data_IF_341763968785
#
_entry.id   IF_341763968785
#
_cell.length_a   1.000
_cell.length_b   1.000
_cell.length_c   1.000
_cell.angle_alpha   90.00
_cell.angle_beta   90.00
_cell.angle_gamma   90.00
#
_symmetry.space_group_name_H-M   'P 1'
#
loop_
_entity.id
_entity.type
_entity.pdbx_description
1 polymer ?
#
# COMPACT_ATOMS: atom_id res chain seq x y z
N UNK A 1 14.12 -9.24 0.97
CA UNK A 1 12.61 -8.75 1.21
C UNK A 1 12.52 -10.10 2.16
N UNK A 2 11.07 -10.08 3.11
CA UNK A 2 10.94 -10.87 3.97
C UNK A 2 9.25 -10.95 4.01
N UNK A 3 8.95 -12.21 3.41
CA UNK A 3 7.42 -12.57 3.08
C UNK A 3 6.79 -13.05 4.55
N UNK A 4 5.87 -12.40 4.96
CA UNK A 4 5.12 -12.67 6.54
C UNK A 4 4.01 -13.44 6.09
N UNK A 5 3.34 -14.17 7.15
CA UNK A 5 2.35 -14.95 7.10
C UNK A 5 1.38 -13.40 8.25
N UNK A 6 -0.25 -14.04 7.84
CA UNK A 6 -1.13 -13.24 8.55
C UNK A 6 -0.95 -12.59 9.93
N UNK A 7 -0.52 -13.58 10.86
CA UNK A 7 -0.47 -13.23 11.93
C UNK A 7 0.89 -12.48 12.47
N UNK A 8 2.10 -12.46 11.60
CA UNK A 8 3.10 -11.59 11.20
C UNK A 8 2.92 -10.13 11.30
N UNK A 9 2.25 -10.27 9.95
CA UNK A 9 1.94 -8.57 9.54
C UNK A 9 0.64 -8.26 11.07
N UNK A 10 0.35 -8.82 11.46
CA UNK A 10 -0.72 -8.28 13.09
C UNK A 10 -0.20 -8.05 14.07
N UNK A 11 1.46 -8.95 14.30
CA UNK A 11 2.32 -8.79 14.94
C UNK A 11 3.71 -7.27 14.58
N UNK A 12 3.63 -7.24 13.58
CA UNK A 12 4.17 -6.06 13.01
C UNK A 12 4.00 -4.68 13.19
N UNK A 13 2.61 -4.71 12.68
CA UNK A 13 1.58 -3.45 13.36
C UNK A 13 1.61 -3.04 14.60
N UNK A 14 1.06 -4.21 15.91
CA UNK A 14 0.70 -4.35 16.76
C UNK A 14 1.67 -4.11 17.81
N UNK A 15 3.16 -4.25 17.57
CA UNK A 15 4.38 -4.34 18.27
C UNK A 15 4.99 -2.98 18.06
N UNK A 16 4.00 -2.16 17.04
CA UNK A 16 3.91 -0.49 16.88
C UNK A 16 3.15 0.27 17.48
N UNK A 17 2.14 0.05 18.37
CA UNK A 17 0.96 0.26 19.28
C UNK A 17 0.07 0.79 17.65
N UNK A 18 -0.09 0.37 16.48
CA UNK A 18 -0.42 0.71 15.35
C UNK A 18 -2.22 -0.16 15.27
N UNK A 19 -2.69 -0.02 14.94
CA UNK A 19 -4.03 -0.73 13.96
C UNK A 19 -4.03 -0.53 12.56
N UNK A 20 -5.11 -1.13 11.65
CA UNK A 20 -4.93 -1.06 9.90
C UNK A 20 -5.63 0.36 10.15
N UNK A 21 -5.03 1.13 8.95
CA UNK A 21 -5.78 2.46 8.81
C UNK A 21 -6.76 3.04 8.82
N UNK A 22 -7.46 2.22 8.39
CA UNK A 22 -8.82 2.53 7.96
C UNK A 22 -10.30 2.04 9.24
N UNK A 23 -9.07 1.16 10.61
CA UNK A 23 -9.75 0.93 11.83
C UNK A 23 -9.79 1.94 12.52
N UNK A 24 -8.51 2.87 12.36
CA UNK A 24 -8.13 3.99 13.25
C UNK A 24 -9.27 5.50 12.49
N UNK A 25 -9.83 5.78 14.01
CA UNK A 25 -10.45 6.98 13.66
C UNK A 25 -10.06 8.59 13.92
N UNK A 26 -8.39 8.57 14.06
CA UNK A 26 -7.69 9.60 13.75
C UNK A 26 -7.46 9.63 12.39
N UNK A 27 -7.44 8.98 11.57
CA UNK A 27 -7.15 9.57 10.65
C UNK A 27 -8.29 10.04 9.26
N UNK A 28 -7.59 11.06 8.94
CA UNK A 28 -8.49 11.51 7.60
C UNK A 28 -7.93 10.73 6.09
N UNK A 29 -8.95 10.60 5.70
CA UNK A 29 -9.15 9.69 3.88
C UNK A 29 -8.64 10.44 3.29
N UNK A 30 -8.47 10.55 1.90
CA UNK A 30 -8.46 11.25 0.47
C UNK A 30 -8.26 9.93 -0.12
N UNK A 31 -9.54 9.52 -1.20
CA UNK A 31 -9.36 8.75 -2.27
C UNK A 31 -8.82 9.49 -3.57
N UNK A 32 -8.16 8.69 -4.49
CA UNK A 32 -7.96 8.87 -5.93
C UNK A 32 -8.45 7.86 -6.50
N UNK A 33 -8.53 7.68 -7.57
CA UNK A 33 -8.65 6.83 -8.85
C UNK A 33 -7.43 6.55 -9.18
N UNK A 34 -6.70 5.22 -10.14
CA UNK A 34 -5.42 4.82 -10.44
C UNK A 34 -5.17 5.84 -11.44
N UNK A 35 -4.25 5.98 -11.83
CA UNK A 35 -4.19 6.66 -12.94
C UNK A 35 -4.09 5.60 -14.35
N UNK A 36 -4.37 6.54 -15.49
CA UNK A 36 -3.71 4.86 -16.65
C UNK A 36 -3.19 4.58 -16.45
N UNK A 37 -3.32 3.28 -16.71
CA UNK A 37 -1.94 2.16 -16.96
C UNK A 37 -0.83 2.20 -17.60
N UNK A 38 -0.45 3.46 -18.56
CA UNK A 38 1.01 3.42 -18.74
C UNK A 38 1.95 4.23 -17.35
N UNK A 39 0.82 4.58 -16.68
CA UNK A 39 1.85 5.18 -15.30
C UNK A 39 1.66 4.18 -14.33
N UNK A 40 1.57 3.11 -14.31
CA UNK A 40 1.28 2.24 -13.19
C UNK A 40 2.40 2.53 -12.56
N UNK A 41 3.51 1.62 -13.33
CA UNK A 41 5.50 1.91 -12.67
C UNK A 41 5.46 3.08 -12.09
N UNK A 42 5.33 4.35 -12.67
CA UNK A 42 5.60 5.57 -12.63
C UNK A 42 5.05 6.04 -10.64
N UNK A 43 3.85 5.78 -10.90
CA UNK A 43 2.78 5.59 -9.34
C UNK A 43 3.44 4.63 -8.13
N UNK A 44 3.64 3.44 -8.50
CA UNK A 44 3.98 2.48 -7.73
C UNK A 44 5.52 3.00 -7.17
N UNK A 45 6.34 3.28 -8.55
CA UNK A 45 7.81 4.01 -8.08
C UNK A 45 7.76 4.86 -6.89
N UNK A 46 6.98 6.08 -7.54
CA UNK A 46 7.22 7.17 -6.41
C UNK A 46 6.39 6.76 -5.08
N UNK A 47 5.30 5.40 -4.89
CA UNK A 47 5.16 5.53 -3.65
C UNK A 47 6.26 5.00 -3.46
N UNK A 48 7.07 3.69 -3.83
CA UNK A 48 8.53 3.00 -2.93
C UNK A 48 9.66 3.66 -2.62
N UNK A 49 9.23 4.80 -3.45
CA UNK A 49 10.47 5.67 -3.21
C UNK A 49 10.26 7.41 -1.95
N UNK A 50 9.15 7.80 -2.19
CA UNK A 50 8.57 9.25 -1.83
C UNK A 50 7.59 8.69 -0.81
N UNK A 51 6.93 7.94 -0.65
CA UNK A 51 5.61 7.51 0.44
C UNK A 51 6.24 6.76 1.59
N UNK A 52 7.31 6.35 1.67
CA UNK A 52 8.46 5.47 2.38
C UNK A 52 8.67 6.03 3.43
N UNK A 53 9.47 7.29 2.76
CA UNK A 53 10.19 7.80 3.97
C UNK A 53 11.61 7.13 3.66
N UNK A 54 12.13 6.41 3.11
CA UNK A 54 13.19 5.66 3.04
C UNK A 54 13.28 4.47 3.84
N UNK A 55 12.23 4.31 4.94
CA UNK A 55 12.26 3.29 5.98
C UNK A 55 11.43 2.09 5.72
N UNK A 56 11.68 0.99 6.69
CA UNK A 56 10.36 -0.78 6.26
C UNK A 56 9.58 -0.25 5.81
N UNK A 57 9.03 -0.92 4.53
CA UNK A 57 7.48 -0.89 4.39
C UNK A 57 6.69 -2.59 4.67
N UNK A 58 5.72 -2.87 4.99
CA UNK A 58 5.02 -4.02 5.09
C UNK A 58 3.78 -3.37 3.56
N UNK A 59 3.99 -4.62 2.73
CA UNK A 59 2.59 -4.90 1.85
C UNK A 59 1.91 -5.75 1.91
N UNK A 60 0.99 -5.26 2.95
CA UNK A 60 -0.26 -6.51 2.80
C UNK A 60 -1.16 -6.64 2.41
N UNK A 61 -1.40 -7.75 1.46
CA UNK A 61 -2.43 -7.84 0.31
C UNK A 61 -3.26 -8.58 1.26
N UNK A 62 -4.63 -8.14 0.63
CA UNK A 62 -5.97 -8.80 1.41
C UNK A 62 -7.29 -8.61 0.53
N UNK A 63 -6.92 -8.28 -1.06
CA UNK A 63 -7.36 -8.42 -1.89
C UNK A 63 -7.35 -9.40 -3.35
N UNK A 64 -7.27 -10.66 -3.42
CA UNK A 64 -6.74 -11.35 -4.33
C UNK A 64 -7.74 -12.31 -4.89
N UNK A 65 -7.59 -13.28 -5.69
CA UNK A 65 -8.74 -13.91 -6.05
C UNK A 65 -10.03 -13.45 -6.71
N UNK A 66 -9.95 -12.47 -6.74
CA UNK A 66 -11.28 -11.47 -6.69
C UNK A 66 -12.13 -11.69 -7.91
N UNK A 67 -11.40 -12.06 -9.41
CA UNK A 67 -11.62 -11.90 -10.79
C UNK A 67 -10.63 -12.67 -11.10
N UNK A 68 -10.43 -14.30 -10.91
CA UNK A 68 -9.71 -15.11 -11.77
C UNK A 68 -9.33 -15.36 -12.77
N UNK A 69 -10.44 -14.85 -13.98
CA UNK A 69 -10.46 -14.76 -15.41
C UNK A 69 -9.03 -13.60 -15.39
N UNK A 70 -8.89 -12.88 -14.49
CA UNK A 70 -8.31 -11.77 -15.03
C UNK A 70 -6.70 -11.30 -14.31
N UNK A 71 -6.27 -12.60 -13.44
CA UNK A 71 -5.41 -12.63 -12.42
C UNK A 71 -4.27 -13.25 -13.10
N UNK A 72 -2.69 -12.76 -13.11
CA UNK A 72 -1.85 -13.89 -13.40
C UNK A 72 -1.01 -14.11 -12.11
N UNK A 73 -1.58 -14.82 -11.37
CA UNK A 73 -0.83 -15.73 -9.87
C UNK A 73 0.46 -16.52 -10.46
N UNK A 74 0.67 -16.43 -11.47
CA UNK A 74 1.84 -17.48 -12.13
C UNK A 74 2.82 -16.44 -12.31
N UNK A 75 2.99 -15.24 -12.87
CA UNK A 75 4.21 -14.15 -12.57
C UNK A 75 4.52 -13.59 -11.47
N UNK A 76 3.47 -13.88 -10.39
CA UNK A 76 3.49 -13.43 -9.11
C UNK A 76 4.21 -14.33 -8.60
N UNK A 77 4.02 -15.62 -8.34
CA UNK A 77 4.69 -16.39 -7.99
C UNK A 77 5.71 -16.98 -8.40
N UNK A 78 6.18 -16.29 -9.29
CA UNK A 78 7.45 -16.97 -10.22
C UNK A 78 8.64 -15.74 -9.74
N UNK A 79 7.41 -14.53 -9.50
CA UNK A 79 8.46 -13.39 -9.14
C UNK A 79 8.65 -13.71 -7.45
N UNK A 80 8.07 -13.96 -7.06
CA UNK A 80 8.18 -14.28 -5.48
C UNK A 80 9.31 -15.54 -5.29
N UNK A 81 9.27 -16.39 -5.61
CA UNK A 81 10.15 -17.58 -6.35
C UNK A 81 11.83 -16.81 -6.78
N UNK A 82 12.42 -15.71 -7.29
CA UNK A 82 13.27 -15.21 -7.57
C UNK A 82 13.68 -14.72 -6.09
N UNK A 83 12.89 -14.03 -4.74
CA UNK A 83 13.28 -14.18 -3.70
C UNK A 83 13.59 -15.22 -2.71
N UNK A 84 13.20 -16.10 -3.14
CA UNK A 84 13.04 -17.66 -2.55
C UNK A 84 12.43 -18.26 -1.67
N UNK A 85 10.88 -17.07 -1.84
CA UNK A 85 10.01 -17.75 -1.45
C UNK A 85 8.57 -18.31 -2.22
N UNK A 86 8.06 -19.88 -2.20
CA UNK A 86 7.48 -20.63 -2.59
C UNK A 86 6.54 -20.85 -2.05
N UNK A 87 5.92 -19.74 -1.14
CA UNK A 87 4.37 -20.22 -0.57
C UNK A 87 3.38 -19.46 -1.20
N UNK A 88 2.12 -19.69 -1.14
CA UNK A 88 0.97 -19.01 -1.51
C UNK A 88 0.75 -17.65 -1.16
N UNK A 89 0.04 -17.31 -1.51
CA UNK A 89 -0.23 -15.35 -1.05
C UNK A 89 -1.62 -15.86 -0.06
N UNK A 90 -2.27 -16.61 0.13
CA UNK A 90 -2.89 -16.94 1.28
C UNK A 90 -2.03 -17.43 2.62
N UNK A 91 -0.91 -18.20 2.46
CA UNK A 91 0.02 -18.62 3.18
C UNK A 91 0.84 -17.24 3.83
N UNK A 92 1.19 -16.14 3.18
CA UNK A 92 1.92 -14.95 3.06
C UNK A 92 1.62 -14.46 2.71
N UNK A 93 0.74 -13.59 3.05
CA UNK A 93 0.18 -12.58 2.33
C UNK A 93 1.19 -11.41 2.32
N UNK A 94 2.01 -10.90 3.44
CA UNK A 94 2.64 -9.67 3.55
C UNK A 94 4.29 -9.87 3.67
N UNK A 95 4.39 -8.79 2.83
CA UNK A 95 5.65 -8.33 2.11
C UNK A 95 6.42 -7.27 2.58
N UNK A 96 7.37 -7.47 3.41
CA UNK A 96 7.98 -6.64 4.47
C UNK A 96 9.39 -6.52 3.15
N UNK A 97 9.37 -4.95 2.64
CA UNK A 97 10.43 -4.81 1.80
C UNK A 97 11.25 -3.42 2.92
N UNK A 98 12.52 -3.90 2.76
CA UNK A 98 13.50 -2.81 3.38
C UNK A 98 13.88 -1.06 2.61
N UNK A 99 14.30 -1.19 3.09
CA UNK A 99 15.00 0.98 2.58
C UNK A 99 15.63 0.80 1.51
N UNK A 100 16.46 -0.23 0.95
CA UNK A 100 17.35 -0.35 -0.47
C UNK A 100 16.41 -1.56 -1.21
N UNK A 101 15.07 -2.03 -1.17
CA UNK A 101 14.08 -2.97 -1.81
C UNK A 101 13.51 -1.95 -2.55
N UNK A 102 13.23 -0.41 -2.69
CA UNK A 102 12.28 -0.02 -3.49
C UNK A 102 12.20 -0.15 -4.88
N UNK A 103 12.71 -0.44 -5.65
CA UNK A 103 13.00 -1.32 -6.66
C UNK A 103 11.68 -2.62 -6.80
N UNK A 104 12.10 -3.28 -5.58
CA UNK A 104 11.73 -4.33 -5.51
C UNK A 104 10.00 -4.01 -4.97
N UNK A 105 9.71 -3.45 -4.40
CA UNK A 105 8.24 -2.69 -4.13
C UNK A 105 7.85 -2.50 -5.03
N UNK A 106 8.32 -1.16 -5.94
CA UNK A 106 7.69 -1.01 -6.87
C UNK A 106 7.44 -1.95 -8.27
N UNK A 107 7.99 -2.64 -8.14
CA UNK A 107 7.80 -4.14 -9.27
C UNK A 107 6.29 -4.85 -8.81
N UNK A 108 6.17 -5.24 -7.21
CA UNK A 108 5.57 -6.14 -6.68
C UNK A 108 4.29 -4.82 -7.10
N UNK A 109 4.10 -3.83 -6.77
CA UNK A 109 3.06 -2.56 -6.72
C UNK A 109 2.94 -3.02 -7.81
N UNK A 110 3.20 -2.54 -8.80
CA UNK A 110 2.91 -2.27 -10.14
C UNK A 110 2.46 -3.64 -10.76
N UNK A 111 2.44 -5.17 -10.45
CA UNK A 111 2.41 -6.21 -10.66
C UNK A 111 1.01 -6.87 -9.99
N UNK A 112 0.72 -6.04 -8.81
CA UNK A 112 -0.77 -6.19 -8.14
C UNK A 112 -1.68 -5.19 -8.48
N UNK A 113 -1.26 -3.85 -8.93
CA UNK A 113 -2.32 -3.19 -9.58
C UNK A 113 -2.51 -3.38 -11.27
N UNK A 114 -1.92 -4.49 -11.87
CA UNK A 114 -1.86 -4.60 -13.45
C UNK A 114 -2.44 -6.03 -13.14
N UNK A 115 -2.58 -6.69 -12.13
CA UNK A 115 -4.05 -7.77 -11.63
C UNK A 115 -5.27 -7.51 -11.06
N UNK A 116 -5.38 -6.37 -10.79
CA UNK A 116 -7.02 -5.62 -9.82
C UNK A 116 -6.56 -6.15 -8.84
N UNK A 117 -5.28 -5.99 -8.06
CA UNK A 117 -5.40 -6.66 -6.23
C UNK A 117 -5.41 -5.43 -5.73
N UNK A 118 -5.49 -5.93 -4.46
CA UNK A 118 -5.50 -4.46 -3.01
C UNK A 118 -4.82 -5.26 -1.74
N UNK A 119 -4.79 -4.13 -1.43
CA UNK A 119 -3.98 -4.55 0.30
C UNK A 119 -3.32 -2.95 0.43
N UNK A 120 -2.95 -3.29 2.08
CA UNK A 120 -2.22 -1.61 2.14
C UNK A 120 -0.75 -1.45 2.23
N UNK A 121 -0.59 -0.80 2.31
CA UNK A 121 1.70 -0.05 2.11
C UNK A 121 1.03 0.22 3.51
N UNK A 122 1.71 0.09 4.10
CA UNK A 122 2.22 0.19 5.79
C UNK A 122 3.74 0.42 5.95
N UNK A 123 4.34 2.13 5.85
CA UNK A 123 5.62 2.44 6.15
C UNK A 123 5.72 2.26 7.38
N UNK A 124 6.86 1.74 7.96
CA UNK A 124 7.14 2.28 9.05
C UNK A 124 6.93 4.06 9.80
N UNK A 125 7.26 4.67 9.03
CA UNK A 125 7.40 5.98 9.51
C UNK A 125 5.66 6.34 9.94
N UNK A 126 4.91 5.81 9.79
CA UNK A 126 3.14 6.18 9.98
C UNK A 126 3.05 7.19 9.44
N UNK A 127 3.17 8.38 8.71
CA UNK A 127 3.64 9.63 8.13
C UNK A 127 2.09 9.28 7.12
N UNK A 128 2.23 8.53 6.55
CA UNK A 128 1.17 7.89 5.32
C UNK A 128 0.88 6.93 5.13
N UNK A 129 0.42 6.23 5.02
CA UNK A 129 -0.19 4.84 4.73
C UNK A 129 -1.09 5.16 3.28
N UNK A 130 -0.97 3.46 3.08
CA UNK A 130 -2.07 3.47 1.27
C UNK A 130 -2.97 2.15 1.40
N UNK A 131 -3.57 2.42 1.07
CA UNK A 131 -4.89 1.42 0.54
C UNK A 131 -5.02 1.50 -0.65
N UNK A 132 -4.50 0.28 -2.06
CA UNK A 132 -4.48 0.21 -3.28
C UNK A 132 -5.51 -1.11 -3.79
N UNK A 133 -6.86 -0.51 -3.97
CA UNK A 133 -8.12 -1.63 -4.23
C UNK A 133 -8.02 -2.70 -5.79
N UNK A 134 -8.67 -3.56 -5.51
CA UNK A 134 -9.37 -4.04 -6.50
C UNK A 134 -9.86 -3.41 -7.98
N UNK A 135 -10.92 -2.46 -6.65
CA UNK A 135 -11.61 -1.41 -7.80
C UNK A 135 -10.90 -0.44 -8.18
N UNK A 136 -9.56 -0.10 -8.37
CA UNK A 136 -9.09 0.66 -9.31
C UNK A 136 -8.77 2.32 -8.66
N UNK A 137 -8.92 2.41 -7.07
CA UNK A 137 -8.59 3.20 -6.32
C UNK A 137 -7.66 3.07 -5.51
N UNK A 138 -6.96 4.39 -4.68
CA UNK A 138 -6.16 4.40 -3.88
C UNK A 138 -6.85 5.28 -2.27
N UNK A 139 -6.39 4.95 -1.98
CA UNK A 139 -7.15 5.86 -0.45
C UNK A 139 -5.46 5.64 0.75
N UNK A 140 -5.53 7.01 0.88
CA UNK A 140 -4.26 7.25 1.69
C UNK A 140 -4.98 7.77 3.43
N UNK A 141 -4.32 7.26 3.94
CA UNK A 141 -4.81 7.79 5.57
C UNK A 141 -3.49 8.54 6.01
N UNK A 142 -4.07 9.58 6.64
CA UNK A 142 -2.94 10.30 7.21
C UNK A 142 -3.91 10.87 8.68
N UNK A 143 -2.66 11.29 9.93
CA UNK A 143 -3.40 12.40 10.71
C UNK A 143 -3.38 13.65 10.88
N UNK A 144 -2.27 14.05 9.57
CA UNK A 144 -1.63 15.46 9.17
C UNK A 144 -1.85 15.39 7.87
N UNK A 145 -3.17 16.36 7.64
CA UNK A 145 -3.44 17.17 5.63
C UNK A 145 -2.26 17.33 5.00
N UNK A 146 -1.08 18.16 5.87
CA UNK A 146 -0.05 18.49 4.79
C UNK A 146 1.31 17.22 4.10
N UNK A 147 0.36 15.99 5.32
CA UNK A 147 1.08 14.97 4.58
C UNK A 147 0.54 14.62 3.41
N UNK A 148 -0.17 15.15 2.80
CA UNK A 148 -1.03 14.36 1.49
C UNK A 148 -0.50 15.73 0.45
N UNK A 149 0.55 16.63 0.42
CA UNK A 149 0.75 17.59 -0.26
C UNK A 149 1.14 16.65 -1.93
N UNK A 150 2.46 15.85 -1.34
CA UNK A 150 3.17 15.16 -2.30
C UNK A 150 2.55 14.56 -2.94
N UNK A 151 1.05 13.46 -2.46
CA UNK A 151 0.04 12.60 -3.06
C UNK A 151 -1.27 13.37 -3.79
N UNK A 152 -1.16 14.60 -3.85
CA UNK A 152 -2.33 15.13 -4.62
C UNK A 152 -1.33 15.92 -5.72
N UNK A 153 -0.33 15.95 -5.02
CA UNK A 153 0.57 16.67 -6.30
C UNK A 153 0.94 16.14 -7.96
N UNK A 154 1.04 13.99 -7.31
CA UNK A 154 1.12 12.99 -7.98
C UNK A 154 0.19 12.70 -8.54
N UNK A 155 -1.19 12.94 -7.87
CA UNK A 155 -2.07 12.09 -8.86
C UNK A 155 -3.47 12.95 -9.42
N UNK A 156 -2.90 14.06 -9.26
CA UNK A 156 -3.90 14.84 -9.20
C UNK A 156 -4.43 16.17 -8.48
N UNK A 157 -5.07 17.34 -8.37
CA UNK A 157 -5.29 18.37 -7.26
C UNK A 157 -6.53 17.25 -6.60
N UNK A 158 -7.41 17.06 -7.00
CA UNK A 158 -8.76 16.53 -6.64
C UNK A 158 -9.23 14.68 -6.16
N UNK A 159 -9.31 15.03 -5.09
CA UNK A 159 -9.92 13.18 -4.53
C UNK A 159 -10.89 13.29 -4.75
N UNK A 160 -11.48 11.94 -4.85
CA UNK A 160 -12.67 11.65 -5.70
C UNK A 160 -13.80 11.31 -4.26
N UNK A 161 -13.01 11.39 -3.56
CA UNK A 161 -13.85 11.22 -1.63
C UNK A 161 -12.62 11.65 -0.59
N UNK A 162 -13.10 12.61 -0.30
CA UNK A 162 -12.29 13.23 1.19
C UNK A 162 -13.25 13.46 2.20
N UNK A 163 -12.25 12.49 3.48
CA UNK A 163 -13.21 12.80 4.67
C UNK A 163 -12.10 13.62 5.76
N UNK A 164 -12.21 14.48 5.70
CA UNK A 164 -11.36 15.58 6.99
C UNK A 164 -12.47 15.36 8.36
N UNK A 165 -13.18 14.63 8.58
CA UNK A 165 -13.87 15.19 9.88
C UNK A 165 -13.49 15.24 11.25
N UNK A 166 -12.33 14.40 11.15
CA UNK A 166 -11.71 14.24 12.69
C UNK A 166 -10.24 14.37 12.85
N UNK A 167 -9.09 14.84 11.44
CA UNK A 167 -7.65 15.57 11.95
C UNK A 167 -7.82 16.73 12.45
N UNK A 168 -8.83 17.40 12.36
CA UNK A 168 -9.44 18.98 12.98
C UNK A 168 -9.42 19.25 14.83
N UNK A 169 -8.28 18.34 15.78
CA UNK A 169 -8.11 18.58 16.78
C UNK A 169 -6.87 18.42 17.32
N UNK A 170 -6.44 19.77 16.98
CA UNK A 170 -5.17 20.51 17.40
C UNK A 170 -4.83 21.79 17.00
N UNK A 171 -5.14 22.77 16.85
CA UNK A 171 -5.00 24.01 16.56
C UNK A 171 -6.03 25.01 17.73
N UNK A 172 -5.22 25.00 19.15
CA UNK A 172 -5.20 26.20 20.04
C UNK A 172 -3.72 25.69 20.91
#
# INVERSE_FOLDING_TARGET
MQFYTKQECEQWLSGRERVKPDEDPENGLERFHYPERPSFYYVAHWIATQLTYRMPTLVWMTEWDIWQSGENLHLYYKLRQSYGDHRLLHEAPGHLFLKHEAEDLASFLQVAMLNCWGGYILPHANSVNAFFSHDEYFNFYTKREESLAGVRKLLGADPVERDTSRAATESK
#
